data_IF_807068836981
#
_entry.id   IF_807068836981
#
_cell.length_a   1.000
_cell.length_b   1.000
_cell.length_c   1.000
_cell.angle_alpha   90.00
_cell.angle_beta   90.00
_cell.angle_gamma   90.00
#
_symmetry.space_group_name_H-M   'P 1'
#
loop_
_entity.id
_entity.type
_entity.pdbx_description
1 polymer ?
#
# COMPACT_ATOMS: atom_id res chain seq x y z
N UNK A 1 7.16 7.88 49.77
CA UNK A 1 7.66 6.66 48.72
C UNK A 1 6.38 6.48 48.10
N UNK A 2 6.52 7.27 46.94
CA UNK A 2 5.47 7.26 45.92
C UNK A 2 5.04 5.67 44.89
N UNK A 3 3.75 4.40 45.17
CA UNK A 3 3.87 3.66 44.74
C UNK A 3 4.30 4.11 43.16
N UNK A 4 4.73 3.33 42.27
CA UNK A 4 4.43 4.11 40.11
C UNK A 4 3.62 3.71 39.50
N UNK A 5 2.97 4.67 39.16
CA UNK A 5 1.18 4.82 38.24
C UNK A 5 1.17 3.49 37.45
N UNK A 6 0.44 2.42 37.72
CA UNK A 6 -0.48 1.78 37.32
C UNK A 6 -0.73 1.83 35.85
N UNK A 7 -1.25 3.17 35.89
CA UNK A 7 -2.43 3.33 34.88
C UNK A 7 -1.29 3.95 33.89
N UNK A 8 -0.06 4.29 33.88
CA UNK A 8 0.84 4.79 32.65
C UNK A 8 1.38 3.61 32.04
N UNK A 9 1.25 2.47 32.47
CA UNK A 9 1.53 1.05 32.24
C UNK A 9 0.25 0.35 31.36
N UNK A 10 -0.83 0.88 31.40
CA UNK A 10 -2.03 0.24 30.68
C UNK A 10 -2.34 1.16 29.50
N UNK A 11 -1.77 2.56 29.61
CA UNK A 11 -1.67 3.73 28.65
C UNK A 11 -0.62 3.04 27.35
N UNK A 12 0.33 2.82 27.75
CA UNK A 12 1.38 2.43 27.17
C UNK A 12 1.60 1.06 26.16
N UNK A 13 0.56 0.35 26.69
CA UNK A 13 0.23 -0.93 25.98
C UNK A 13 -0.79 -0.60 24.94
N UNK A 14 -1.63 0.04 25.04
CA UNK A 14 -2.63 0.19 24.00
C UNK A 14 -2.26 1.11 22.90
N UNK A 15 -1.06 2.15 23.59
CA UNK A 15 -0.44 2.56 22.40
C UNK A 15 0.55 1.91 21.81
N UNK A 16 1.41 1.00 21.94
CA UNK A 16 2.08 0.04 20.99
C UNK A 16 0.88 -0.75 20.01
N UNK A 17 0.15 -1.63 20.78
CA UNK A 17 -0.57 -2.46 20.13
C UNK A 17 -1.35 -1.46 18.56
N UNK A 18 -1.64 -0.51 19.15
CA UNK A 18 -1.84 0.71 17.78
C UNK A 18 -0.91 0.67 16.76
N UNK A 19 0.12 0.99 17.21
CA UNK A 19 1.17 1.71 16.57
C UNK A 19 1.58 0.20 15.67
N UNK A 20 1.66 -0.97 16.52
CA UNK A 20 1.70 -1.71 15.44
C UNK A 20 0.91 -2.33 14.24
N UNK A 21 -0.63 -1.76 14.49
CA UNK A 21 -1.30 -2.30 13.34
C UNK A 21 -1.47 -1.47 12.44
N UNK A 22 -0.26 0.09 12.67
CA UNK A 22 -0.32 1.25 11.41
C UNK A 22 1.04 0.59 11.00
N UNK A 23 1.85 0.21 11.67
CA UNK A 23 3.14 -0.39 11.00
C UNK A 23 2.74 -1.88 9.84
N UNK A 24 1.83 -2.59 10.73
CA UNK A 24 1.56 -3.57 9.53
C UNK A 24 0.77 -3.08 8.14
N UNK A 25 -0.02 -2.39 8.63
CA UNK A 25 -0.72 -2.02 7.23
C UNK A 25 0.16 -1.11 6.11
N UNK A 26 1.05 -0.17 6.52
CA UNK A 26 1.86 0.28 5.65
C UNK A 26 2.84 -1.11 5.31
N UNK A 27 3.13 -1.95 5.80
CA UNK A 27 3.97 -3.41 5.13
C UNK A 27 3.03 -3.73 4.15
N UNK A 28 2.21 -4.04 4.43
CA UNK A 28 1.29 -4.50 3.18
C UNK A 28 0.54 -3.39 2.45
N UNK A 29 0.85 -2.32 2.55
CA UNK A 29 0.63 -1.46 1.07
C UNK A 29 2.35 -1.80 0.38
N UNK A 30 3.40 -1.34 1.42
CA UNK A 30 4.84 -1.71 0.52
C UNK A 30 4.85 -3.08 -0.41
N UNK A 31 3.83 -4.29 0.08
CA UNK A 31 3.70 -5.36 -1.13
C UNK A 31 3.02 -4.94 -2.30
N UNK A 32 1.72 -4.47 -1.72
CA UNK A 32 0.59 -4.14 -2.89
C UNK A 32 1.89 -3.00 -3.43
N UNK A 33 2.77 -1.93 -3.42
CA UNK A 33 3.40 -1.00 -4.45
C UNK A 33 4.18 -1.50 -5.06
N UNK A 34 5.11 -3.29 -4.30
CA UNK A 34 5.81 -3.67 -5.23
C UNK A 34 4.97 -4.64 -6.39
N UNK A 35 3.90 -5.46 -6.34
CA UNK A 35 2.96 -5.87 -7.23
C UNK A 35 2.46 -4.81 -7.94
N UNK A 36 2.40 -3.99 -8.01
CA UNK A 36 1.94 -2.64 -9.05
C UNK A 36 2.95 -2.67 -9.76
N UNK A 37 4.04 -2.34 -9.04
CA UNK A 37 5.40 -2.21 -9.87
C UNK A 37 5.57 -3.38 -10.76
N UNK A 38 5.45 -4.75 -10.53
CA UNK A 38 5.75 -5.45 -11.26
C UNK A 38 4.51 -5.35 -12.42
N UNK A 39 3.28 -5.23 -12.27
CA UNK A 39 1.96 -5.14 -13.01
C UNK A 39 2.59 -4.53 -14.38
N UNK A 40 3.03 -2.92 -13.55
CA UNK A 40 3.91 -1.67 -14.61
C UNK A 40 4.97 -2.30 -16.39
N UNK A 41 6.00 -3.13 -15.15
CA UNK A 41 7.29 -3.49 -15.80
C UNK A 41 6.93 -4.65 -16.57
N UNK A 42 6.09 -5.44 -16.41
CA UNK A 42 5.23 -6.35 -17.10
C UNK A 42 4.28 -5.88 -18.74
N UNK A 43 3.73 -4.75 -18.05
CA UNK A 43 2.73 -4.32 -19.90
C UNK A 43 3.93 -3.78 -20.50
N UNK A 44 5.26 -3.15 -20.27
CA UNK A 44 6.33 -3.40 -21.27
C UNK A 44 6.57 -4.54 -22.52
N UNK A 45 6.28 -5.21 -22.16
CA UNK A 45 6.47 -6.56 -22.61
C UNK A 45 4.59 -7.08 -23.14
N UNK A 46 4.95 -6.28 -24.42
CA UNK A 46 3.74 -6.52 -25.35
C UNK A 46 3.01 -8.12 -25.62
N UNK A 47 4.03 -9.05 -25.69
CA UNK A 47 3.70 -10.64 -26.15
C UNK A 47 3.49 -11.51 -24.21
N UNK A 48 2.48 -10.60 -23.63
CA UNK A 48 2.10 -11.42 -22.17
C UNK A 48 0.61 -11.66 -22.42
N UNK A 49 0.55 -12.98 -22.08
CA UNK A 49 -0.77 -13.63 -21.95
C UNK A 49 -1.37 -12.80 -20.82
N UNK A 50 -2.01 -12.05 -20.29
CA UNK A 50 -2.96 -11.91 -18.90
C UNK A 50 -3.70 -12.55 -18.54
N UNK A 51 -4.32 -13.69 -19.65
CA UNK A 51 -5.47 -14.54 -19.18
C UNK A 51 -5.19 -15.48 -18.50
N UNK A 52 -3.33 -16.16 -18.77
CA UNK A 52 -3.31 -17.27 -17.95
C UNK A 52 -2.49 -17.10 -16.70
N UNK A 53 -1.99 -17.93 -16.06
CA UNK A 53 -1.39 -17.74 -14.95
C UNK A 53 -0.06 -18.11 -15.36
N UNK A 54 0.41 -17.18 -14.32
CA UNK A 54 0.56 -16.31 -13.12
C UNK A 54 -0.22 -14.88 -13.68
N UNK A 55 -0.33 -14.76 -14.57
CA UNK A 55 -0.36 -13.02 -14.69
C UNK A 55 -2.26 -12.59 -14.51
N UNK A 56 -2.89 -13.84 -14.92
CA UNK A 56 -4.43 -13.67 -14.41
C UNK A 56 -4.56 -13.40 -13.05
N UNK A 57 -4.28 -14.22 -12.10
CA UNK A 57 -4.30 -14.05 -10.79
C UNK A 57 -3.46 -11.81 -10.53
N UNK A 58 -2.28 -12.06 -11.37
CA UNK A 58 -1.84 -10.58 -10.70
C UNK A 58 -3.05 -9.41 -11.46
N UNK A 59 -3.35 -9.54 -12.77
CA UNK A 59 -4.24 -8.76 -12.86
C UNK A 59 -5.67 -8.95 -12.19
N UNK A 60 -5.92 -9.75 -11.77
CA UNK A 60 -7.50 -9.58 -11.05
C UNK A 60 -6.94 -9.12 -9.42
N UNK A 61 -5.69 -9.13 -9.08
CA UNK A 61 -5.40 -8.29 -7.97
C UNK A 61 -5.01 -6.47 -8.44
N UNK A 62 -4.96 -6.54 -9.67
CA UNK A 62 -4.35 -5.06 -9.53
C UNK A 62 -5.37 -4.43 -10.31
N UNK A 63 -6.16 -4.94 -10.92
CA UNK A 63 -7.50 -4.03 -12.13
C UNK A 63 -8.71 -3.63 -11.16
N UNK A 64 -8.93 -4.01 -10.00
CA UNK A 64 -9.77 -3.37 -9.26
C UNK A 64 -9.93 -1.89 -8.83
N UNK A 65 -8.25 -2.22 -8.60
CA UNK A 65 -7.54 -0.86 -7.72
C UNK A 65 -7.32 0.20 -8.76
N UNK A 66 -6.68 -0.29 -10.37
CA UNK A 66 -6.58 0.57 -11.61
C UNK A 66 -7.67 0.99 -12.01
N UNK A 67 -8.92 -0.02 -12.14
CA UNK A 67 -10.19 0.66 -12.75
C UNK A 67 -10.70 1.87 -11.83
N UNK A 68 -10.33 2.23 -10.52
CA UNK A 68 -10.88 3.40 -10.11
C UNK A 68 -10.44 4.44 -10.83
N UNK A 69 -8.85 4.30 -10.95
CA UNK A 69 -8.06 5.34 -11.47
C UNK A 69 -8.07 5.35 -13.29
N UNK A 70 -8.62 4.81 -13.95
CA UNK A 70 -9.01 4.31 -15.67
C UNK A 70 -10.09 5.28 -15.60
N UNK A 71 -9.30 6.31 -16.68
CA UNK A 71 -10.04 7.01 -17.30
C UNK A 71 -10.39 8.34 -17.18
N UNK A 72 -9.49 8.81 -15.52
CA UNK A 72 -8.98 9.88 -15.36
C UNK A 72 -7.59 10.79 -16.19
N UNK A 73 -6.92 9.94 -16.47
CA UNK A 73 -5.69 9.81 -17.92
C UNK A 73 -6.36 9.11 -19.07
N UNK A 74 -5.43 10.08 -20.10
CA UNK A 74 -6.19 9.64 -21.51
C UNK A 74 -4.76 8.05 -21.72
N UNK A 75 -5.07 7.10 -22.22
CA UNK A 75 -4.10 6.24 -22.21
C UNK A 75 -3.09 6.66 -23.32
N UNK A 76 -2.02 6.46 -22.64
CA UNK A 76 -0.68 7.07 -23.93
C UNK A 76 0.21 5.93 -24.36
N UNK A 77 -0.17 5.61 -25.78
CA UNK A 77 0.62 4.86 -26.63
C UNK A 77 -0.01 3.31 -26.29
N UNK A 78 -1.19 2.93 -25.70
CA UNK A 78 -1.54 1.75 -25.37
C UNK A 78 -0.88 1.34 -24.23
N UNK A 79 -0.14 1.79 -23.23
CA UNK A 79 0.15 1.91 -22.06
C UNK A 79 -0.84 2.34 -21.10
N UNK A 80 -1.40 1.60 -19.64
CA UNK A 80 -1.70 2.78 -18.94
C UNK A 80 -1.25 3.03 -17.86
N UNK A 81 -1.40 4.23 -17.90
CA UNK A 81 -1.33 4.92 -16.61
C UNK A 81 -1.67 5.94 -15.47
N UNK A 82 -2.63 5.06 -15.55
CA UNK A 82 -3.71 4.54 -14.05
C UNK A 82 -2.81 4.07 -13.16
N UNK A 83 -1.67 3.71 -12.95
CA UNK A 83 -0.86 2.82 -12.01
C UNK A 83 0.61 4.07 -11.44
N UNK A 84 0.88 4.82 -12.52
CA UNK A 84 0.97 6.38 -11.70
C UNK A 84 0.39 7.59 -11.14
N UNK A 85 -0.90 7.26 -10.81
CA UNK A 85 -1.31 7.61 -9.47
C UNK A 85 -1.71 6.88 -8.81
N UNK A 86 -1.78 5.56 -9.08
CA UNK A 86 -1.86 4.54 -7.60
C UNK A 86 -0.67 4.94 -7.19
N UNK A 87 0.64 5.02 -7.98
CA UNK A 87 1.95 5.15 -6.76
C UNK A 87 1.99 6.05 -5.86
N UNK A 88 1.18 7.25 -6.57
CA UNK A 88 1.51 8.53 -5.68
C UNK A 88 0.57 8.78 -4.31
N UNK A 89 -0.47 8.36 -4.56
CA UNK A 89 -1.64 8.01 -3.78
C UNK A 89 -1.00 6.94 -2.53
N UNK A 90 -0.65 5.74 -2.68
CA UNK A 90 -0.25 5.03 -2.06
C UNK A 90 0.87 5.41 -1.37
N UNK A 91 2.14 5.64 -1.92
CA UNK A 91 3.14 6.44 -1.34
C UNK A 91 3.08 7.80 -0.18
N UNK A 92 2.14 7.92 -0.54
CA UNK A 92 1.22 9.41 0.83
C UNK A 92 0.49 8.43 1.58
N UNK A 93 -0.09 7.98 1.32
CA UNK A 93 -0.92 6.99 2.47
C UNK A 93 0.10 6.31 3.35
N UNK A 94 0.68 5.67 2.69
CA UNK A 94 1.90 4.77 3.21
C UNK A 94 2.93 5.51 4.47
N UNK A 95 3.19 6.73 3.49
CA UNK A 95 4.10 7.74 4.83
C UNK A 95 3.36 8.00 5.88
N UNK A 96 1.81 8.50 5.57
CA UNK A 96 1.34 9.47 6.78
C UNK A 96 1.33 8.05 7.57
N UNK A 97 0.57 6.99 7.27
CA UNK A 97 0.28 5.67 8.23
C UNK A 97 1.97 5.50 9.02
N UNK A 98 3.06 5.32 8.88
CA UNK A 98 4.31 5.37 9.22
C UNK A 98 4.67 6.58 10.28
N UNK A 99 4.30 7.74 9.80
CA UNK A 99 4.26 8.90 10.47
C UNK A 99 3.44 8.65 11.58
N UNK A 100 2.53 8.04 11.97
CA UNK A 100 1.45 7.70 12.68
C UNK A 100 2.29 6.56 13.56
N UNK A 101 2.27 5.53 13.04
CA UNK A 101 3.12 4.75 14.29
C UNK A 101 4.47 5.07 14.76
N UNK A 102 5.12 6.33 14.17
CA UNK A 102 6.34 6.18 15.11
C UNK A 102 5.96 7.69 16.19
N UNK A 103 4.90 8.23 16.01
CA UNK A 103 4.57 9.19 16.73
C UNK A 103 3.97 8.89 18.34
N UNK A 104 3.20 7.16 18.18
CA UNK A 104 2.27 6.55 19.07
C UNK A 104 3.55 6.07 20.21
N UNK A 105 5.03 5.60 19.37
CA UNK A 105 5.84 5.06 20.23
C UNK A 105 7.00 5.99 21.32
N UNK A 106 7.13 7.27 20.37
CA UNK A 106 7.74 8.24 21.25
C UNK A 106 6.98 8.63 22.45
#
# INVERSE_FOLDING_TARGET
>A
MAAPPRAATAAQSSAGSTAEIYGAIAKALDIYLLVLTLRVILTWFRNINWFNEPFATLRQFTDPFLNVFRGILPAFGGIDVSPMLGFLLLNFVRNQLVHLSRTMIL
#
